data_IF_275261079438
#
_entry.id   IF_275261079438
#
_cell.length_a   1.000
_cell.length_b   1.000
_cell.length_c   1.000
_cell.angle_alpha   90.00
_cell.angle_beta   90.00
_cell.angle_gamma   90.00
#
_symmetry.space_group_name_H-M   'P 1'
#
loop_
_entity.id
_entity.type
_entity.pdbx_description
1 polymer ?
#
# COMPACT_ATOMS: atom_id res chain seq x y z
N UNK A 1 -24.17 10.84 -5.27
CA UNK A 1 -25.01 11.22 -4.27
C UNK A 1 -26.60 10.41 -3.99
N UNK A 2 -27.23 9.92 -5.06
CA UNK A 2 -28.31 9.22 -5.08
C UNK A 2 -28.68 7.60 -4.69
N UNK A 3 -27.44 7.43 -5.50
CA UNK A 3 -26.80 5.38 -4.96
C UNK A 3 -26.35 5.31 -3.58
N UNK A 4 -25.69 6.18 -3.62
CA UNK A 4 -25.24 6.09 -1.96
C UNK A 4 -26.10 6.45 -0.78
N UNK A 5 -26.66 7.48 -1.04
CA UNK A 5 -28.53 7.96 -0.32
C UNK A 5 -29.23 6.59 -0.40
N UNK A 6 -29.56 5.78 -1.68
CA UNK A 6 -30.20 4.54 -1.39
C UNK A 6 -29.89 3.73 -0.73
N UNK A 7 -28.70 3.21 -0.80
CA UNK A 7 -27.82 2.22 -0.13
C UNK A 7 -27.83 2.40 1.56
N UNK A 8 -28.13 3.99 1.59
CA UNK A 8 -28.03 3.96 2.99
C UNK A 8 -29.27 4.16 3.80
N UNK A 9 -29.99 4.11 2.77
CA UNK A 9 -32.05 4.32 3.11
C UNK A 9 -32.25 2.78 4.07
N UNK A 10 -31.42 1.43 3.36
CA UNK A 10 -32.11 0.32 4.18
C UNK A 10 -31.64 -0.38 5.26
N UNK A 11 -32.35 0.02 6.31
CA UNK A 11 -32.44 -0.29 7.92
C UNK A 11 -31.33 -2.12 7.90
N UNK A 12 -30.01 -2.17 8.37
CA UNK A 12 -29.48 -3.18 8.65
C UNK A 12 -30.26 -4.07 9.26
N UNK A 13 -30.68 -5.52 9.21
CA UNK A 13 -30.91 -6.41 9.79
C UNK A 13 -30.16 -6.45 11.25
N UNK A 14 -30.60 -6.81 12.44
CA UNK A 14 -29.68 -6.74 13.43
C UNK A 14 -28.70 -8.08 13.35
N UNK A 15 -28.96 -8.71 12.73
CA UNK A 15 -27.82 -9.94 12.36
C UNK A 15 -27.17 -9.64 11.23
N UNK A 16 -27.12 -8.22 10.61
CA UNK A 16 -26.21 -7.73 9.31
C UNK A 16 -25.69 -6.71 10.46
N UNK A 17 -25.94 -6.24 11.53
CA UNK A 17 -25.49 -4.95 12.34
C UNK A 17 -24.45 -5.98 12.89
N UNK A 18 -24.82 -7.23 14.02
CA UNK A 18 -24.18 -7.93 14.33
C UNK A 18 -22.64 -8.20 13.70
N UNK A 19 -23.14 -8.91 12.04
CA UNK A 19 -21.88 -9.38 11.64
C UNK A 19 -20.79 -8.57 11.37
N UNK A 20 -21.23 -6.84 10.64
CA UNK A 20 -20.21 -6.08 10.77
C UNK A 20 -19.89 -5.39 11.64
N UNK A 21 -20.34 -5.83 12.97
CA UNK A 21 -19.13 -5.13 14.33
C UNK A 21 -18.44 -6.16 14.26
N UNK A 22 -18.80 -7.47 14.11
CA UNK A 22 -17.42 -8.50 14.02
C UNK A 22 -16.59 -8.02 13.15
N UNK A 23 -16.90 -8.02 12.06
CA UNK A 23 -15.64 -7.92 10.82
C UNK A 23 -14.83 -6.41 11.45
N UNK A 24 -15.54 -5.17 11.97
CA UNK A 24 -15.00 -4.16 12.17
C UNK A 24 -13.99 -4.56 13.63
N UNK A 25 -14.01 -4.88 14.42
CA UNK A 25 -13.52 -5.62 15.65
C UNK A 25 -12.35 -6.52 15.40
N UNK A 26 -12.49 -7.36 13.75
CA UNK A 26 -11.70 -7.87 13.37
C UNK A 26 -10.58 -7.26 12.39
N UNK A 27 -11.17 -6.14 11.79
CA UNK A 27 -10.26 -5.14 11.24
C UNK A 27 -9.52 -4.56 11.78
N UNK A 28 -9.88 -3.92 13.12
CA UNK A 28 -9.41 -2.82 14.00
C UNK A 28 -8.20 -4.40 14.60
N UNK A 29 -7.83 -5.55 14.93
CA UNK A 29 -6.93 -6.32 15.25
C UNK A 29 -6.04 -6.51 13.98
N UNK A 30 -6.77 -6.71 12.94
CA UNK A 30 -5.96 -6.78 11.92
C UNK A 30 -4.58 -5.46 11.74
N UNK A 31 -5.25 -4.65 11.43
CA UNK A 31 -4.72 -3.06 11.72
C UNK A 31 -3.61 -2.58 12.64
N UNK A 32 -4.35 -3.33 13.77
CA UNK A 32 -3.25 -2.82 14.72
C UNK A 32 -1.99 -3.82 14.39
N UNK A 33 -2.50 -5.26 14.57
CA UNK A 33 -1.03 -6.06 14.19
C UNK A 33 -0.59 -5.76 12.67
N UNK A 34 -0.91 -4.91 11.82
CA UNK A 34 -0.55 -4.39 10.16
C UNK A 34 0.49 -3.34 10.54
N UNK A 35 0.10 -2.44 11.30
CA UNK A 35 1.19 -1.31 11.67
C UNK A 35 2.14 -2.25 12.69
N UNK A 36 2.34 -2.78 13.50
CA UNK A 36 3.40 -3.45 14.41
C UNK A 36 3.90 -4.25 13.99
N UNK A 37 3.54 -4.98 12.48
CA UNK A 37 4.53 -5.64 11.91
C UNK A 37 5.35 -5.05 11.02
N UNK A 38 4.49 -3.73 10.34
CA UNK A 38 5.02 -2.63 9.39
C UNK A 38 6.26 -1.80 10.53
N UNK A 39 6.19 -1.20 11.36
CA UNK A 39 7.33 -0.91 12.05
C UNK A 39 8.32 -1.34 12.72
N UNK A 40 8.04 -2.89 12.64
CA UNK A 40 9.04 -3.53 13.21
C UNK A 40 10.06 -3.99 12.09
N UNK A 41 9.55 -4.38 10.87
CA UNK A 41 10.70 -4.49 9.62
C UNK A 41 10.98 -3.61 9.05
N UNK A 42 12.23 -3.34 9.11
CA UNK A 42 13.03 -2.06 8.54
C UNK A 42 13.50 -2.91 6.62
N UNK A 43 12.74 -3.57 6.00
CA UNK A 43 13.48 -3.89 5.27
C UNK A 43 13.02 -2.99 3.91
N UNK A 44 11.46 -2.14 4.10
CA UNK A 44 11.18 -1.18 3.47
C UNK A 44 12.30 0.19 3.80
N UNK A 45 12.45 0.93 3.05
CA UNK A 45 13.12 2.49 4.05
C UNK A 45 11.64 2.92 4.78
N UNK A 46 12.63 4.11 5.39
CA UNK A 46 11.25 4.88 6.16
C UNK A 46 10.78 5.04 5.50
N UNK A 47 10.78 6.01 4.47
CA UNK A 47 9.83 7.09 3.52
C UNK A 47 8.53 6.07 2.95
N UNK A 48 9.06 4.83 2.28
CA UNK A 48 8.23 3.84 1.83
C UNK A 48 7.12 2.82 3.33
N UNK A 49 7.85 2.35 4.07
CA UNK A 49 7.04 1.68 5.48
C UNK A 49 5.98 3.05 6.19
N UNK A 50 6.81 4.14 5.85
CA UNK A 50 5.64 5.05 6.71
C UNK A 50 4.22 5.65 5.51
N UNK A 51 4.34 5.65 3.97
CA UNK A 51 3.30 4.96 3.06
C UNK A 51 2.18 4.23 3.68
N UNK A 52 3.27 2.76 3.99
CA UNK A 52 2.28 1.94 4.09
C UNK A 52 1.20 2.13 5.88
N UNK A 53 2.12 2.35 6.35
CA UNK A 53 1.75 2.75 7.49
C UNK A 53 0.09 3.86 7.85
N UNK A 54 0.70 4.65 7.40
CA UNK A 54 -0.61 5.93 6.71
C UNK A 54 -1.68 5.14 6.00
N UNK A 55 -1.41 4.25 4.80
CA UNK A 55 -2.27 3.36 4.33
C UNK A 55 -3.21 2.82 5.43
N UNK A 56 -2.79 1.97 6.25
CA UNK A 56 -3.25 1.43 7.43
C UNK A 56 -3.78 2.07 8.54
N UNK A 57 -3.60 3.05 8.78
CA UNK A 57 -4.10 4.04 9.83
C UNK A 57 -4.99 4.79 9.14
N UNK A 58 -5.63 5.17 7.86
CA UNK A 58 -6.23 6.02 7.26
C UNK A 58 -7.83 4.57 7.13
N UNK A 59 -7.49 3.14 7.50
CA UNK A 59 -8.80 2.73 7.67
C UNK A 59 -10.23 3.35 9.00
N UNK A 60 -8.92 4.00 9.74
CA UNK A 60 -9.68 4.68 10.77
C UNK A 60 -10.97 5.83 10.03
N UNK A 61 -10.60 6.67 9.19
CA UNK A 61 -11.57 7.47 8.81
C UNK A 61 -13.05 6.81 7.70
N UNK A 62 -12.45 5.50 7.15
CA UNK A 62 -14.09 4.37 7.12
C UNK A 62 -14.40 4.13 8.47
N UNK A 63 -13.93 3.83 9.69
CA UNK A 63 -14.47 3.91 10.64
C UNK A 63 -15.52 4.95 11.10
N UNK A 64 -14.55 5.76 11.27
CA UNK A 64 -15.62 7.31 11.14
C UNK A 64 -16.69 7.29 10.91
N UNK A 65 -16.62 7.02 9.35
CA UNK A 65 -16.74 7.33 8.02
C UNK A 65 -18.50 6.11 8.71
N UNK A 66 -17.96 5.19 9.01
CA UNK A 66 -19.37 4.23 8.96
C UNK A 66 -20.21 4.16 10.68
N UNK A 67 -19.56 4.97 11.73
CA UNK A 67 -20.30 5.80 12.69
C UNK A 67 -21.01 6.22 12.62
N UNK A 68 -20.69 7.24 11.60
CA UNK A 68 -21.73 8.59 10.95
C UNK A 68 -22.75 8.06 10.26
N UNK A 69 -22.55 7.07 9.46
CA UNK A 69 -23.67 6.17 8.67
C UNK A 69 -24.44 5.92 9.65
N UNK A 70 -24.51 5.12 10.49
CA UNK A 70 -25.04 4.42 11.77
C UNK A 70 -25.68 5.26 12.42
N UNK A 71 -25.56 6.28 13.03
CA UNK A 71 -26.26 7.76 14.08
C UNK A 71 -26.91 7.98 13.02
N UNK A 72 -26.60 8.45 11.95
CA UNK A 72 -27.94 8.78 10.74
C UNK A 72 -28.88 8.06 10.64
N UNK A 73 -28.50 6.78 10.10
CA UNK A 73 -29.80 5.38 10.24
C UNK A 73 -30.22 5.94 11.56
N UNK A 74 -29.87 5.67 12.65
CA UNK A 74 -30.56 5.66 13.91
C UNK A 74 -31.19 6.97 14.35
N UNK A 75 -30.86 8.04 14.46
CA UNK A 75 -31.86 9.28 13.86
C UNK A 75 -32.50 9.03 13.07
N UNK A 76 -32.54 8.88 12.33
CA UNK A 76 -33.69 8.58 10.97
C UNK A 76 -34.52 8.03 11.66
N UNK A 77 -34.20 6.59 11.72
CA UNK A 77 -35.12 5.81 12.37
C UNK A 77 -36.30 6.42 13.98
N UNK A 78 -35.42 7.15 14.84
CA UNK A 78 -36.09 7.88 15.78
C UNK A 78 -37.45 8.91 14.54
N UNK A 79 -36.85 9.88 13.68
CA UNK A 79 -38.03 10.69 13.60
C UNK A 79 -38.81 10.03 12.81
N UNK A 80 -38.46 8.87 11.89
CA UNK A 80 -39.51 7.79 11.26
C UNK A 80 -40.44 7.08 12.56
N UNK A 81 -40.11 6.88 13.59
CA UNK A 81 -40.82 6.27 14.12
C UNK A 81 -41.92 7.63 14.93
N UNK A 82 -41.29 8.70 15.33
CA UNK A 82 -41.86 10.11 15.83
C UNK A 82 -43.02 10.40 14.74
N UNK A 83 -42.68 10.15 13.09
CA UNK A 83 -43.49 10.51 12.45
C UNK A 83 -44.98 9.52 11.74
N UNK A 84 -44.27 8.17 12.57
CA UNK A 84 -45.70 7.28 12.41
C UNK A 84 -46.60 7.92 13.77
N UNK A 85 -46.82 8.33 14.61
CA UNK A 85 -47.52 9.24 15.75
C UNK A 85 -47.89 10.41 15.47
N UNK A 86 -47.77 10.99 13.99
CA UNK A 86 -47.77 11.94 13.55
C UNK A 86 -48.83 11.93 11.94
N UNK A 87 -49.78 12.30 12.14
CA UNK A 87 -50.39 12.25 10.74
C UNK A 87 -50.51 13.79 9.76
N UNK A 88 -49.37 14.34 9.73
CA UNK A 88 -49.00 15.36 9.26
C UNK A 88 -48.01 14.84 7.84
N UNK A 89 -48.00 15.32 6.48
CA UNK A 89 -47.53 15.17 5.27
C UNK A 89 -45.98 15.70 5.47
N UNK A 90 -45.39 16.09 6.61
CA UNK A 90 -44.29 17.07 6.18
C UNK A 90 -42.94 16.43 6.55
N UNK A 91 -42.59 15.08 6.35
CA UNK A 91 -41.21 14.50 6.49
C UNK A 91 -40.55 15.00 5.05
N UNK A 92 -39.98 16.12 4.73
CA UNK A 92 -38.71 16.63 3.92
C UNK A 92 -37.94 15.34 3.86
N UNK A 93 -37.99 14.25 3.40
CA UNK A 93 -36.80 12.88 2.89
C UNK A 93 -36.52 13.60 1.87
N UNK A 94 -35.34 14.38 2.06
CA UNK A 94 -33.98 14.28 1.47
C UNK A 94 -34.06 15.35 -0.54
N UNK A 95 -35.46 16.77 -0.43
CA UNK A 95 -35.16 17.51 -1.29
C UNK A 95 -34.40 18.74 -0.61
N UNK A 96 -33.67 18.62 0.35
CA UNK A 96 -33.04 20.29 0.19
C UNK A 96 -31.98 20.39 -0.65
N UNK A 97 -31.87 21.58 -1.16
CA UNK A 97 -30.55 22.01 -2.07
C UNK A 97 -29.27 21.80 -1.74
N UNK A 98 -28.34 21.74 -2.15
CA UNK A 98 -26.77 21.58 -2.05
C UNK A 98 -26.47 22.60 -0.81
N UNK A 99 -26.86 23.67 -0.57
CA UNK A 99 -26.42 24.48 0.05
C UNK A 99 -27.19 24.69 2.18
N UNK A 100 -27.91 23.47 1.93
CA UNK A 100 -28.41 23.19 3.13
C UNK A 100 -27.84 22.05 3.58
N UNK A 101 -27.34 21.38 2.87
CA UNK A 101 -26.97 19.44 3.31
C UNK A 101 -25.21 19.51 3.24
N UNK A 102 -24.51 20.53 3.57
CA UNK A 102 -23.26 20.75 3.50
C UNK A 102 -22.91 19.99 4.70
N UNK A 103 -23.38 20.08 5.85
CA UNK A 103 -23.20 19.78 7.17
C UNK A 103 -23.83 18.40 7.40
N UNK A 104 -25.12 17.97 6.05
CA UNK A 104 -25.39 16.47 6.14
C UNK A 104 -24.26 15.58 6.79
N UNK A 105 -24.66 14.40 8.01
CA UNK A 105 -23.80 13.17 8.24
C UNK A 105 -22.98 12.47 7.08
N UNK A 106 -25.05 12.19 6.40
CA UNK A 106 -24.69 11.30 4.74
C UNK A 106 -23.52 11.99 4.09
N UNK A 107 -23.82 13.24 3.74
CA UNK A 107 -22.26 14.31 2.85
C UNK A 107 -21.11 13.81 3.49
N UNK A 108 -20.81 14.40 4.54
CA UNK A 108 -19.61 14.05 5.54
C UNK A 108 -19.09 12.50 4.94
N UNK A 109 -20.05 11.59 5.08
CA UNK A 109 -19.63 10.18 5.12
C UNK A 109 -19.29 9.88 4.09
N UNK A 110 -20.04 9.86 2.93
CA UNK A 110 -19.77 9.86 1.79
C UNK A 110 -18.64 10.58 1.08
N UNK A 111 -17.68 12.09 1.28
CA UNK A 111 -17.06 12.53 0.88
C UNK A 111 -15.75 11.72 1.96
N UNK A 112 -15.56 11.25 2.70
CA UNK A 112 -14.75 10.30 3.52
C UNK A 112 -14.59 9.27 3.24
N UNK A 113 -15.89 8.72 2.76
CA UNK A 113 -15.34 7.17 1.97
C UNK A 113 -14.25 7.39 0.59
N UNK A 114 -15.09 8.21 -0.21
CA UNK A 114 -14.47 8.47 -1.49
C UNK A 114 -12.99 8.88 -1.33
N UNK A 115 -12.71 9.95 -0.54
CA UNK A 115 -11.41 9.99 0.20
C UNK A 115 -10.77 8.88 0.61
N UNK A 116 -10.91 8.14 1.13
CA UNK A 116 -10.17 6.77 1.53
C UNK A 116 -10.12 6.25 -0.14
N UNK A 117 -11.08 5.81 -0.66
CA UNK A 117 -10.88 5.38 -2.19
C UNK A 117 -9.60 5.51 -2.70
N UNK A 118 -9.95 7.04 -3.12
CA UNK A 118 -8.71 7.22 -3.92
C UNK A 118 -7.50 7.34 -3.62
N UNK A 119 -7.19 7.72 -2.10
CA UNK A 119 -6.26 7.25 -1.53
C UNK A 119 -5.54 6.19 -1.62
N UNK A 120 -6.06 5.48 -1.37
CA UNK A 120 -5.87 3.61 -1.58
C UNK A 120 -5.43 3.56 -3.01
N UNK A 121 -6.09 3.92 -4.08
CA UNK A 121 -6.16 3.96 -5.68
C UNK A 121 -4.50 4.67 -5.83
N UNK A 122 -4.58 5.81 -5.04
CA UNK A 122 -3.21 6.91 -5.05
C UNK A 122 -1.28 6.25 -4.40
N UNK A 123 -2.05 4.62 -3.54
CA UNK A 123 -0.89 4.67 -3.11
C UNK A 123 0.29 3.54 -3.61
N UNK A 124 -0.31 2.66 -4.30
CA UNK A 124 0.81 2.37 -5.47
C UNK A 124 1.84 3.33 -6.24
N UNK A 125 0.99 4.15 -6.76
CA UNK A 125 1.43 5.40 -7.40
C UNK A 125 2.63 5.69 -6.35
N UNK A 126 2.18 6.49 -5.28
CA UNK A 126 3.19 7.09 -4.30
C UNK A 126 4.37 6.07 -3.79
N UNK A 127 3.85 4.92 -3.65
CA UNK A 127 5.35 3.94 -3.33
C UNK A 127 6.34 3.99 -4.76
N UNK A 128 5.64 3.52 -5.83
CA UNK A 128 6.49 3.64 -6.85
C UNK A 128 7.27 5.31 -7.53
N UNK A 129 6.86 6.40 -6.61
CA UNK A 129 7.32 7.97 -6.71
C UNK A 129 8.32 7.76 -5.61
N UNK A 130 8.14 7.26 -4.23
CA UNK A 130 9.37 7.14 -3.73
C UNK A 130 10.49 6.29 -3.89
N UNK A 131 10.34 4.98 -5.06
CA UNK A 131 11.55 4.71 -5.61
C UNK A 131 11.55 4.97 -6.49
N UNK A 132 11.16 6.08 -7.42
CA UNK A 132 11.99 6.82 -8.17
C UNK A 132 13.18 7.67 -7.91
N UNK A 133 12.56 8.71 -6.59
CA UNK A 133 13.25 8.87 -5.62
C UNK A 133 14.65 8.03 -5.60
N UNK A 134 14.51 6.97 -4.29
CA UNK A 134 15.42 6.27 -4.36
C UNK A 134 15.98 5.97 -5.58
N UNK A 135 16.10 5.93 -6.50
CA UNK A 135 16.89 5.45 -8.10
C UNK A 135 17.91 6.83 -8.01
N UNK A 136 17.02 8.18 -8.30
CA UNK A 136 17.31 9.30 -8.40
C UNK A 136 18.68 9.67 -7.67
N UNK A 137 18.28 9.09 -6.03
CA UNK A 137 19.48 9.65 -4.70
C UNK A 137 19.99 8.50 -4.30
N UNK A 138 20.20 7.68 -5.66
CA UNK A 138 21.07 5.70 -4.95
C UNK A 138 22.02 6.18 -4.49
N UNK A 139 23.43 7.46 -4.21
CA UNK A 139 24.02 7.56 -3.49
C UNK A 139 24.07 8.00 -1.98
N UNK A 140 22.91 8.45 -1.94
CA UNK A 140 22.64 9.02 -0.34
C UNK A 140 21.64 8.77 0.65
N UNK A 141 20.73 8.29 -0.56
CA UNK A 141 19.29 7.80 -0.17
C UNK A 141 18.69 7.68 1.17
N UNK A 142 20.01 6.66 1.74
CA UNK A 142 19.93 5.63 2.77
C UNK A 142 20.66 6.28 4.00
N UNK A 143 21.65 7.63 3.52
CA UNK A 143 22.79 8.31 4.56
C UNK A 143 22.05 9.39 4.78
N UNK A 144 21.02 10.64 3.96
CA UNK A 144 20.54 11.36 4.55
C UNK A 144 18.90 11.14 4.79
N UNK A 145 18.68 11.72 6.08
CA UNK A 145 17.15 11.39 6.45
C UNK A 145 16.09 12.39 5.96
N UNK A 146 15.54 12.25 4.55
CA UNK A 146 14.86 12.43 3.40
C UNK A 146 13.23 12.03 3.87
N UNK A 147 13.25 12.84 5.17
CA UNK A 147 11.63 12.60 5.63
C UNK A 147 10.84 13.49 4.62
N UNK A 148 10.87 14.57 4.17
CA UNK A 148 10.35 15.65 3.23
C UNK A 148 9.91 15.09 2.01
N UNK A 149 10.50 13.65 1.40
CA UNK A 149 10.07 12.83 0.71
C UNK A 149 8.46 11.98 0.48
N UNK A 150 8.76 11.57 1.88
CA UNK A 150 7.40 11.16 2.40
C UNK A 150 6.18 12.19 2.57
N UNK A 151 6.83 13.47 2.98
CA UNK A 151 5.66 14.36 3.67
C UNK A 151 5.06 14.66 1.76
N UNK A 152 5.62 15.13 1.00
CA UNK A 152 5.74 15.61 -0.43
C UNK A 152 4.47 14.41 -0.83
N UNK A 153 4.61 13.43 -0.67
CA UNK A 153 3.84 12.32 -1.42
C UNK A 153 2.62 12.12 -0.63
N UNK A 154 2.52 11.99 0.64
CA UNK A 154 1.54 11.95 1.38
C UNK A 154 0.83 13.68 1.21
N UNK A 155 1.46 14.36 1.65
CA UNK A 155 0.27 15.63 0.87
C UNK A 155 -0.26 15.46 -0.40
N UNK A 156 0.86 15.36 -1.52
CA UNK A 156 0.09 15.11 -2.78
C UNK A 156 -1.22 14.03 -3.22
N UNK A 157 -1.17 12.98 -2.45
CA UNK A 157 -1.89 11.89 -2.14
C UNK A 157 -2.87 12.70 -1.34
N UNK A 158 -3.34 13.03 -0.23
CA UNK A 158 -4.33 13.52 0.39
C UNK A 158 -5.07 14.77 -0.51
N UNK A 159 -4.51 15.73 -1.38
CA UNK A 159 -4.32 16.56 -2.11
C UNK A 159 -5.62 16.02 -3.79
N UNK A 160 -4.65 15.32 -4.02
CA UNK A 160 -5.34 14.58 -5.10
C UNK A 160 -6.56 13.51 -4.55
N UNK A 161 -6.58 13.09 -3.39
CA UNK A 161 -8.08 12.15 -3.14
C UNK A 161 -9.09 12.98 -2.50
N UNK A 162 -8.61 14.13 -2.14
CA UNK A 162 -9.89 15.18 -1.29
C UNK A 162 -10.04 15.95 -2.89
N UNK A 163 -9.46 16.10 -3.59
CA UNK A 163 -9.98 17.19 -5.07
C UNK A 163 -11.08 15.96 -5.69
N UNK A 164 -10.99 14.63 -5.92
CA UNK A 164 -11.56 13.66 -6.49
C UNK A 164 -12.81 12.93 -5.31
N UNK A 165 -12.69 12.91 -4.31
CA UNK A 165 -13.77 12.14 -3.54
C UNK A 165 -15.01 14.10 -3.27
N UNK A 166 -14.76 14.81 -3.31
CA UNK A 166 -15.66 16.33 -3.08
C UNK A 166 -15.91 15.97 -5.22
N UNK A 167 -15.21 16.12 -6.07
CA UNK A 167 -15.30 15.97 -7.20
C UNK A 167 -16.39 14.75 -7.42
N UNK A 168 -16.24 13.47 -6.90
CA UNK A 168 -17.08 12.23 -7.13
C UNK A 168 -18.46 13.03 -6.28
N UNK A 169 -18.16 13.13 -5.11
CA UNK A 169 -19.51 13.57 -4.73
C UNK A 169 -20.67 14.57 -5.20
N UNK A 170 -20.16 15.81 -5.20
CA UNK A 170 -20.71 17.60 -5.93
C UNK A 170 -20.60 17.11 -7.38
N UNK A 171 -20.28 16.41 -8.18
CA UNK A 171 -20.97 16.35 -9.61
C UNK A 171 -21.66 15.41 -10.09
N UNK A 172 -21.80 14.17 -9.26
CA UNK A 172 -22.71 12.86 -9.19
C UNK A 172 -22.06 11.82 -10.20
N UNK A 173 -20.49 11.85 -10.08
CA UNK A 173 -19.78 10.71 -11.07
C UNK A 173 -20.57 9.59 -11.28
N UNK A 174 -20.77 9.18 -12.40
CA UNK A 174 -21.10 8.00 -12.55
C UNK A 174 -20.26 7.26 -12.59
N UNK A 175 -21.11 5.38 -11.94
CA UNK A 175 -20.48 4.25 -12.01
C UNK A 175 -18.90 4.35 -13.26
N UNK A 176 -19.45 4.52 -13.94
CA UNK A 176 -18.20 4.51 -15.33
C UNK A 176 -16.63 5.70 -14.82
N UNK A 177 -17.14 6.78 -14.47
CA UNK A 177 -15.72 7.91 -13.92
C UNK A 177 -15.22 7.09 -12.91
N UNK A 178 -15.74 6.50 -12.42
CA UNK A 178 -15.06 6.10 -10.93
C UNK A 178 -14.04 4.82 -11.64
N UNK A 179 -14.54 3.83 -12.53
CA UNK A 179 -14.00 2.48 -12.88
C UNK A 179 -13.01 2.83 -13.89
N UNK A 180 -12.92 4.22 -15.14
CA UNK A 180 -12.26 4.92 -15.37
C UNK A 180 -11.02 5.30 -14.41
N UNK A 181 -11.40 6.02 -13.17
CA UNK A 181 -10.32 6.43 -12.36
C UNK A 181 -9.28 5.31 -11.57
N UNK A 182 -10.31 4.21 -11.84
CA UNK A 182 -9.15 3.17 -11.49
C UNK A 182 -8.39 2.22 -12.37
N UNK A 183 -8.89 2.15 -13.13
CA UNK A 183 -7.54 1.49 -14.97
C UNK A 183 -6.70 2.46 -14.93
N UNK A 184 -7.05 3.93 -15.01
CA UNK A 184 -6.41 4.63 -15.72
C UNK A 184 -4.58 4.88 -14.29
N UNK A 185 -5.48 4.89 -12.65
CA UNK A 185 -4.32 4.39 -11.83
C UNK A 185 -3.92 3.55 -12.02
N UNK A 186 -3.93 2.27 -12.08
CA UNK A 186 -3.27 1.25 -12.08
C UNK A 186 -2.62 0.77 -13.59
N UNK A 187 -3.28 1.29 -14.43
CA UNK A 187 -1.82 1.60 -15.57
C UNK A 187 -1.16 2.32 -15.60
N UNK A 188 -1.39 3.45 -14.91
CA UNK A 188 -0.24 4.34 -14.21
C UNK A 188 0.52 3.92 -13.60
N UNK A 189 0.53 3.39 -12.78
CA UNK A 189 0.94 2.47 -11.99
C UNK A 189 1.93 1.53 -12.52
N UNK A 190 1.68 0.81 -13.17
CA UNK A 190 2.18 -0.45 -14.27
C UNK A 190 3.04 0.48 -15.02
N UNK A 191 2.87 1.51 -15.67
CA UNK A 191 3.92 2.29 -16.58
C UNK A 191 4.84 2.97 -15.71
N UNK A 192 4.63 3.58 -14.55
CA UNK A 192 5.73 3.95 -13.81
C UNK A 192 6.92 2.86 -13.35
N UNK A 193 6.15 1.32 -12.74
CA UNK A 193 6.67 0.30 -12.35
C UNK A 193 7.59 -0.09 -13.33
N UNK A 194 7.42 -0.50 -14.84
CA UNK A 194 8.21 -0.76 -15.41
C UNK A 194 9.07 0.28 -16.05
N UNK A 195 9.25 1.53 -16.05
CA UNK A 195 9.93 2.69 -16.37
C UNK A 195 11.02 2.81 -15.18
N UNK A 196 10.66 2.75 -13.85
CA UNK A 196 11.58 2.63 -12.58
C UNK A 196 12.13 0.85 -12.63
N UNK A 197 11.98 0.00 -13.12
CA UNK A 197 12.00 -1.51 -13.45
C UNK A 197 13.10 -0.92 -14.39
N UNK A 198 12.85 -0.39 -15.96
CA UNK A 198 14.06 -0.45 -16.75
C UNK A 198 15.02 0.74 -16.40
N UNK A 199 15.09 1.48 -15.48
CA UNK A 199 16.23 2.16 -15.36
C UNK A 199 17.04 1.70 -14.62
N UNK A 200 16.73 1.42 -13.62
CA UNK A 200 17.43 0.18 -12.61
C UNK A 200 18.31 -0.68 -13.17
N UNK A 201 17.32 -1.23 -14.26
CA UNK A 201 17.98 -2.45 -14.60
C UNK A 201 19.40 -2.02 -15.20
N UNK A 202 18.59 -0.70 -16.58
CA UNK A 202 19.42 0.17 -17.83
C UNK A 202 21.40 0.34 -16.86
N UNK A 203 20.62 1.54 -15.69
CA UNK A 203 22.07 1.81 -14.58
C UNK A 203 23.55 0.32 -14.13
N UNK A 204 22.05 -0.57 -13.31
CA UNK A 204 22.98 -1.39 -13.12
C UNK A 204 23.93 -2.18 -14.06
N UNK A 205 23.21 -2.56 -15.52
CA UNK A 205 24.29 -3.22 -16.58
C UNK A 205 25.13 -2.23 -17.03
N UNK A 206 24.84 -0.94 -16.91
CA UNK A 206 25.82 0.06 -17.30
C UNK A 206 27.18 0.25 -16.46
N UNK A 207 26.90 -0.42 -15.44
CA UNK A 207 27.98 0.06 -14.10
C UNK A 207 28.41 -1.60 -13.69
N UNK A 208 27.85 -2.56 -14.33
CA UNK A 208 28.97 -4.07 -14.53
C UNK A 208 29.52 -3.97 -15.51
N UNK A 209 28.96 -3.30 -16.96
CA UNK A 209 30.06 -3.39 -18.18
C UNK A 209 31.28 -2.48 -18.47
N UNK A 210 30.77 -0.88 -17.81
CA UNK A 210 31.87 0.00 -17.26
C UNK A 210 33.05 -0.28 -16.37
N UNK A 211 33.02 -1.06 -15.33
CA UNK A 211 33.80 -1.67 -14.31
C UNK A 211 35.17 -0.58 -14.23
N UNK A 212 36.24 0.04 -15.26
CA UNK A 212 37.49 0.52 -14.99
C UNK A 212 36.90 2.29 -15.38
N UNK A 213 35.50 2.46 -15.81
CA UNK A 213 35.39 4.21 -16.27
C UNK A 213 34.71 5.24 -15.74
N UNK A 214 33.54 4.36 -14.83
CA UNK A 214 32.82 5.10 -14.17
C UNK A 214 33.37 5.13 -12.86
N UNK A 215 32.65 5.89 -11.76
CA UNK A 215 32.91 6.02 -10.32
C UNK A 215 32.10 4.83 -9.91
N UNK A 216 32.77 3.65 -9.91
CA UNK A 216 32.20 2.07 -9.63
C UNK A 216 32.58 2.09 -7.91
N UNK A 217 31.47 2.27 -7.86
CA UNK A 217 31.36 2.54 -6.06
C UNK A 217 30.59 1.38 -5.58
N UNK A 218 31.15 0.22 -5.10
CA UNK A 218 30.34 -1.20 -4.34
C UNK A 218 28.96 -0.70 -3.90
N UNK A 219 28.90 0.56 -3.30
CA UNK A 219 28.14 0.72 -2.36
C UNK A 219 26.40 1.02 -3.88
N UNK A 220 26.98 1.90 -4.72
CA UNK A 220 25.64 2.11 -5.59
C UNK A 220 25.34 0.85 -6.16
N UNK A 221 26.26 0.01 -6.34
CA UNK A 221 25.62 -1.34 -6.97
C UNK A 221 24.98 -1.96 -6.51
N UNK A 222 25.31 -2.26 -4.89
CA UNK A 222 24.42 -2.63 -3.33
C UNK A 222 23.11 -2.00 -3.82
N UNK A 223 22.89 -1.25 -3.72
CA UNK A 223 21.74 -0.18 -3.78
C UNK A 223 20.78 -0.29 -5.07
N UNK A 224 21.35 -0.14 -5.90
CA UNK A 224 20.62 -0.45 -7.16
C UNK A 224 20.23 -2.11 -6.96
N UNK A 225 20.91 -2.99 -6.65
CA UNK A 225 20.73 -4.70 -6.43
C UNK A 225 19.03 -4.83 -4.86
N UNK A 226 19.29 -4.02 -4.24
CA UNK A 226 18.43 -3.66 -3.41
C UNK A 226 17.16 -2.93 -3.96
N UNK A 227 17.42 -1.90 -4.32
CA UNK A 227 16.12 -1.13 -5.46
C UNK A 227 15.58 -2.48 -6.10
N UNK A 228 15.92 -2.92 -7.12
CA UNK A 228 15.17 -3.98 -7.45
C UNK A 228 15.01 -5.42 -7.15
N UNK A 229 15.14 -5.33 -6.23
CA UNK A 229 15.11 -6.88 -4.88
C UNK A 229 13.17 -6.06 -3.95
N UNK A 230 13.43 -5.09 -3.89
CA UNK A 230 12.15 -4.47 -2.77
C UNK A 230 10.88 -4.33 -4.19
N UNK A 231 11.45 -3.61 -5.18
CA UNK A 231 10.11 -3.64 -6.83
C UNK A 231 10.11 -5.00 -6.96
N UNK A 232 10.78 -6.08 -6.89
CA UNK A 232 9.85 -7.23 -7.22
C UNK A 232 9.21 -8.12 -6.23
N UNK A 233 9.49 -7.60 -4.68
CA UNK A 233 8.60 -8.18 -3.90
C UNK A 233 7.27 -7.18 -4.16
N UNK A 234 7.44 -6.00 -3.95
CA UNK A 234 6.31 -5.22 -3.91
C UNK A 234 5.43 -5.48 -5.26
N UNK A 235 6.03 -5.88 -6.58
CA UNK A 235 4.90 -6.21 -7.86
C UNK A 235 4.18 -7.61 -7.15
N UNK A 236 4.69 -8.42 -6.31
CA UNK A 236 3.63 -9.64 -5.47
C UNK A 236 2.63 -8.98 -5.42
N UNK A 237 2.69 -8.06 -4.01
CA UNK A 237 1.89 -7.50 -3.40
C UNK A 237 0.76 -6.52 -4.04
N UNK A 238 1.66 -5.70 -5.28
CA UNK A 238 0.51 -4.91 -6.21
C UNK A 238 -0.54 -5.71 -6.68
N UNK A 239 -0.13 -6.81 -7.58
CA UNK A 239 -0.40 -7.63 -8.21
C UNK A 239 -1.73 -8.15 -7.37
N UNK A 240 -1.60 -8.26 -6.09
CA UNK A 240 -2.65 -9.26 -5.39
C UNK A 240 -3.56 -8.38 -4.74
N UNK A 241 -3.46 -7.20 -4.71
CA UNK A 241 -4.32 -5.64 -4.44
C UNK A 241 -5.09 -5.72 -5.83
N UNK A 242 -4.55 -5.55 -7.24
CA UNK A 242 -4.72 -5.07 -8.03
C UNK A 242 -6.10 -6.02 -8.87
N UNK A 243 -5.66 -7.42 -8.11
CA UNK A 243 -6.65 -8.73 -8.33
C UNK A 243 -8.40 -7.99 -7.55
N UNK A 244 -7.29 -8.01 -6.40
CA UNK A 244 -8.52 -7.49 -5.09
C UNK A 244 -9.33 -6.71 -5.58
N UNK A 245 -8.98 -5.18 -5.94
CA UNK A 245 -9.62 -4.34 -6.79
C UNK A 245 -10.70 -4.47 -7.69
N UNK A 246 -10.11 -5.29 -8.72
CA UNK A 246 -10.74 -5.79 -9.76
C UNK A 246 -12.10 -6.81 -9.97
N UNK A 247 -11.27 -7.95 -8.71
CA UNK A 247 -12.57 -8.71 -8.54
C UNK A 247 -14.13 -7.89 -7.36
N UNK A 248 -13.24 -6.88 -6.60
CA UNK A 248 -14.77 -6.17 -5.46
C UNK A 248 -15.25 -5.46 -6.88
N UNK A 249 -15.02 -4.54 -7.75
CA UNK A 249 -15.46 -3.93 -8.79
C UNK A 249 -16.56 -4.45 -9.78
N UNK A 250 -15.84 -6.04 -10.50
CA UNK A 250 -16.75 -7.10 -10.67
C UNK A 250 -17.70 -7.26 -10.21
N UNK A 251 -17.67 -7.47 -8.95
CA UNK A 251 -18.89 -8.42 -8.12
C UNK A 251 -19.75 -7.10 -7.67
N UNK A 252 -19.42 -5.82 -7.73
CA UNK A 252 -20.82 -4.62 -7.56
C UNK A 252 -21.38 -4.73 -9.01
N UNK A 253 -20.89 -4.59 -10.48
CA UNK A 253 -21.25 -4.33 -11.97
C UNK A 253 -21.75 -5.80 -11.93
N UNK A 254 -21.58 -7.46 -11.80
CA UNK A 254 -22.52 -8.51 -12.68
C UNK A 254 -23.60 -8.09 -12.17
N UNK A 255 -24.13 -7.78 -11.25
CA UNK A 255 -25.66 -8.01 -10.52
C UNK A 255 -26.72 -7.02 -11.39
N UNK A 256 -25.68 -6.04 -12.04
CA UNK A 256 -26.42 -5.00 -13.25
C UNK A 256 -26.30 -5.18 -14.21
N UNK A 257 -25.47 -6.09 -14.53
CA UNK A 257 -24.97 -6.77 -15.76
C UNK A 257 -26.17 -7.96 -16.61
N UNK A 258 -25.83 -8.57 -14.99
CA UNK A 258 -27.31 -9.77 -15.44
C UNK A 258 -28.35 -9.28 -15.16
N UNK A 259 -29.18 -8.07 -15.19
CA UNK A 259 -30.41 -7.27 -14.81
C UNK A 259 -31.34 -8.21 -13.83
N UNK A 260 -30.19 -8.50 -13.00
CA UNK A 260 -30.94 -9.09 -11.19
C UNK A 260 -32.08 -8.30 -10.88
N UNK A 261 -32.92 -8.53 -10.37
CA UNK A 261 -34.33 -8.41 -8.99
C UNK A 261 -33.38 -7.38 -8.09
N UNK A 262 -33.88 -6.07 -7.55
CA UNK A 262 -33.31 -4.51 -7.32
C UNK A 262 -32.74 -5.10 -5.58
N UNK A 263 -33.62 -6.18 -5.01
CA UNK A 263 -33.33 -6.53 -3.85
C UNK A 263 -32.17 -7.17 -3.72
N UNK A 264 -31.87 -8.09 -5.09
CA UNK A 264 -31.07 -8.63 -4.90
C UNK A 264 -29.20 -7.89 -5.09
N UNK A 265 -29.48 -7.31 -5.95
CA UNK A 265 -28.70 -6.20 -6.45
C UNK A 265 -28.63 -4.96 -5.11
N UNK A 266 -29.44 -4.45 -4.55
CA UNK A 266 -28.87 -3.93 -2.76
C UNK A 266 -28.37 -4.69 -2.22
N UNK A 267 -28.96 -6.06 -2.03
CA UNK A 267 -28.13 -7.11 -1.24
C UNK A 267 -26.97 -6.98 -1.54
N UNK A 268 -26.45 -7.46 -2.18
CA UNK A 268 -24.86 -7.81 -3.13
C UNK A 268 -24.48 -6.57 -2.84
N UNK A 269 -24.71 -5.02 -2.83
CA UNK A 269 -24.43 -4.04 -3.06
C UNK A 269 -23.88 -3.96 -1.24
N UNK A 270 -24.53 -3.89 -0.27
CA UNK A 270 -24.61 -4.14 1.05
C UNK A 270 -23.38 -5.15 1.44
N UNK A 271 -23.80 -6.52 1.17
CA UNK A 271 -22.43 -7.23 1.62
C UNK A 271 -21.13 -6.98 0.48
N UNK A 272 -20.96 -6.02 -0.11
CA UNK A 272 -19.32 -5.41 -0.94
C UNK A 272 -19.35 -4.79 0.05
N UNK A 273 -20.05 -3.36 0.31
CA UNK A 273 -19.94 -2.40 1.22
C UNK A 273 -19.38 -3.09 2.71
N UNK A 274 -20.10 -4.21 3.37
CA UNK A 274 -18.89 -4.92 4.51
C UNK A 274 -17.81 -5.13 4.29
N UNK A 275 -17.56 -6.10 3.28
CA UNK A 275 -16.06 -6.28 2.79
C UNK A 275 -15.34 -4.69 2.58
N UNK A 276 -16.10 -4.02 1.98
CA UNK A 276 -15.08 -2.49 2.00
C UNK A 276 -14.63 -2.38 3.04
N UNK A 277 -15.20 -1.68 3.74
CA UNK A 277 -15.43 -0.99 4.95
C UNK A 277 -13.97 -2.01 6.23
N UNK A 278 -14.22 -3.56 5.58
CA UNK A 278 -13.54 -4.57 6.48
C UNK A 278 -12.14 -4.94 5.72
N UNK A 279 -11.56 -4.15 5.15
CA UNK A 279 -10.50 -4.65 4.40
C UNK A 279 -9.44 -4.73 5.03
N UNK A 280 -8.84 -4.56 6.13
CA UNK A 280 -7.70 -4.88 6.50
C UNK A 280 -8.05 -6.25 6.96
N UNK A 281 -8.90 -7.03 7.17
CA UNK A 281 -9.10 -8.29 7.13
C UNK A 281 -8.62 -9.27 6.05
N UNK A 282 -8.52 -8.55 4.70
CA UNK A 282 -7.73 -9.38 3.46
C UNK A 282 -6.31 -8.36 3.33
N UNK A 283 -6.01 -6.89 3.03
CA UNK A 283 -5.23 -6.59 3.02
C UNK A 283 -3.75 -6.91 3.60
N UNK A 284 -4.00 -6.83 5.17
CA UNK A 284 -3.06 -7.51 6.20
C UNK A 284 -2.56 -8.69 5.99
N UNK A 285 -3.23 -10.05 6.36
CA UNK A 285 -3.08 -11.01 5.59
C UNK A 285 -2.40 -11.17 4.22
N UNK A 286 -2.96 -10.63 2.94
CA UNK A 286 -2.32 -10.33 1.51
C UNK A 286 -0.75 -9.68 1.93
N UNK A 287 -0.32 -8.81 2.58
CA UNK A 287 0.52 -8.07 3.20
C UNK A 287 1.53 -9.21 3.68
N UNK A 288 1.31 -10.13 4.53
CA UNK A 288 2.00 -11.51 5.59
C UNK A 288 2.21 -12.32 4.10
N UNK A 289 1.23 -12.95 3.79
CA UNK A 289 1.54 -14.09 2.60
C UNK A 289 2.92 -13.57 1.50
N UNK A 290 2.71 -12.46 0.65
CA UNK A 290 3.28 -11.87 -0.31
C UNK A 290 4.63 -11.37 0.35
N UNK A 291 4.66 -10.78 1.64
CA UNK A 291 6.04 -9.94 1.88
C UNK A 291 6.80 -11.29 2.68
N UNK A 292 7.50 -12.15 2.38
CA UNK A 292 8.12 -13.50 3.22
C UNK A 292 8.88 -12.74 4.23
N UNK A 293 9.36 -12.18 4.46
CA UNK A 293 9.70 -11.88 5.69
C UNK A 293 8.76 -11.54 6.58
N UNK A 294 7.87 -11.03 6.27
CA UNK A 294 6.38 -10.98 7.52
C UNK A 294 6.25 -12.40 7.30
N UNK A 295 5.55 -13.46 6.76
CA UNK A 295 5.09 -14.67 6.82
C UNK A 295 5.76 -15.47 7.42
N UNK A 296 7.32 -15.11 7.52
CA UNK A 296 8.17 -16.00 8.28
C UNK A 296 8.37 -15.58 9.46
N UNK A 297 7.63 -14.45 10.01
CA UNK A 297 8.26 -13.97 11.11
C UNK A 297 6.55 -14.39 12.11
N UNK A 298 5.33 -14.16 11.33
CA UNK A 298 4.43 -14.49 11.48
C UNK A 298 3.72 -16.37 12.02
N UNK A 299 4.49 -16.46 11.11
CA UNK A 299 4.53 -17.79 11.44
C UNK A 299 5.29 -18.69 12.75
N UNK A 300 6.56 -17.49 12.73
CA UNK A 300 7.59 -18.33 13.82
C UNK A 300 6.89 -17.71 15.35
N UNK A 301 6.00 -16.59 14.91
CA UNK A 301 5.46 -16.45 16.48
C UNK A 301 3.74 -17.32 16.85
N UNK A 302 3.30 -17.80 15.41
CA UNK A 302 2.33 -18.58 15.73
C UNK A 302 2.60 -20.28 16.23
N UNK A 303 3.62 -20.68 15.66
CA UNK A 303 4.45 -22.05 16.57
C UNK A 303 5.13 -21.80 17.70
N UNK A 304 5.34 -20.55 18.23
CA UNK A 304 6.11 -20.14 19.16
C UNK A 304 4.05 -20.19 20.25
N UNK A 305 3.45 -19.74 19.91
CA UNK A 305 2.20 -19.84 20.88
C UNK A 305 1.12 -20.94 20.27
N UNK A 306 1.87 -21.77 19.53
CA UNK A 306 0.95 -22.98 19.66
C UNK A 306 1.88 -24.44 20.71
N UNK A 307 2.83 -23.85 21.14
CA UNK A 307 3.71 -24.62 22.19
C UNK A 307 4.64 -25.62 21.15
N UNK A 308 4.73 -24.98 20.15
CA UNK A 308 6.19 -25.83 19.69
C UNK A 308 7.64 -25.30 20.22
N UNK A 309 8.03 -26.16 20.95
CA UNK A 309 9.10 -26.05 21.74
C UNK A 309 10.42 -25.83 20.18
N UNK A 310 11.30 -25.33 20.01
CA UNK A 310 12.10 -25.11 18.96
C UNK A 310 13.01 -24.77 19.90
N UNK A 311 14.35 -24.94 19.89
CA UNK A 311 15.44 -24.24 20.81
C UNK A 311 15.49 -22.42 20.14
N UNK A 312 15.61 -22.11 21.53
CA UNK A 312 15.50 -20.31 21.25
C UNK A 312 17.01 -20.18 21.04
N UNK A 313 17.41 -20.12 19.84
CA UNK A 313 18.34 -19.23 19.13
C UNK A 313 17.43 -18.15 18.89
N UNK A 314 17.70 -16.70 20.27
CA UNK A 314 17.56 -15.42 20.02
C UNK A 314 17.93 -14.86 18.62
N UNK A 315 17.21 -15.22 17.81
CA UNK A 315 17.54 -14.87 16.50
C UNK A 315 17.23 -13.18 16.46
N UNK A 316 18.51 -12.83 16.76
CA UNK A 316 17.72 -11.00 16.49
C UNK A 316 17.01 -10.82 15.41
N UNK A 317 16.33 -9.85 14.95
CA UNK A 317 15.35 -9.20 14.36
C UNK A 317 16.63 -8.60 13.30
N UNK A 318 17.30 -7.70 13.85
CA UNK A 318 18.20 -7.52 13.33
C UNK A 318 19.34 -7.96 12.48
N UNK A 319 19.47 -9.32 12.91
CA UNK A 319 20.19 -10.23 12.52
C UNK A 319 19.48 -11.39 11.46
N UNK A 320 18.09 -10.66 10.53
CA UNK A 320 17.24 -11.11 9.20
C UNK A 320 17.50 -10.32 7.89
N UNK A 321 18.54 -9.61 8.32
CA UNK A 321 19.18 -8.52 7.04
C UNK A 321 20.23 -8.92 6.75
N UNK A 322 21.36 -9.27 7.42
CA UNK A 322 22.80 -9.60 7.35
C UNK A 322 22.47 -11.62 7.20
N UNK A 323 21.58 -12.31 7.26
CA UNK A 323 22.24 -13.66 6.92
C UNK A 323 22.42 -13.94 5.18
N UNK A 324 21.64 -12.83 4.56
CA UNK A 324 21.68 -12.91 2.90
C UNK A 324 22.89 -11.87 2.76
N UNK A 325 22.29 -10.69 3.56
CA UNK A 325 23.39 -9.43 3.23
C UNK A 325 24.58 -9.74 3.53
N UNK A 326 25.08 -10.73 4.88
CA UNK A 326 26.57 -11.27 4.98
C UNK A 326 26.96 -12.07 4.07
N UNK A 327 25.96 -12.94 3.58
CA UNK A 327 26.67 -14.45 2.64
C UNK A 327 26.94 -13.23 1.21
N UNK A 328 26.30 -12.30 1.10
CA UNK A 328 26.62 -11.39 -0.44
C UNK A 328 27.58 -10.27 0.02
N UNK A 329 27.75 -9.86 1.04
CA UNK A 329 28.91 -8.55 1.31
C UNK A 329 30.28 -9.81 1.53
N UNK A 330 30.06 -11.19 2.25
CA UNK A 330 31.18 -11.75 2.23
C UNK A 330 32.02 -12.34 0.58
N UNK A 331 30.43 -12.12 -0.08
CA UNK A 331 31.22 -12.59 -1.91
C UNK A 331 31.66 -11.49 -2.35
N UNK A 332 30.95 -10.06 -1.66
CA UNK A 332 32.00 -8.85 -2.27
C UNK A 332 32.76 -8.86 -1.78
N UNK A 333 33.04 -8.81 -0.63
CA UNK A 333 34.32 -8.61 0.25
C UNK A 333 35.45 -9.67 -0.17
N UNK A 334 35.05 -10.76 -0.59
CA UNK A 334 36.30 -11.47 -1.42
C UNK A 334 36.16 -10.82 -2.73
N UNK A 335 35.17 -10.51 -3.56
CA UNK A 335 35.58 -9.77 -4.74
C UNK A 335 36.56 -8.41 -4.77
N UNK A 336 36.12 -8.18 -3.56
CA UNK A 336 36.92 -6.51 -3.31
C UNK A 336 38.26 -6.72 -3.19
N UNK A 337 38.70 -8.21 -2.51
CA UNK A 337 39.81 -8.29 -1.92
C UNK A 337 40.73 -8.86 -3.38
N UNK A 338 39.90 -9.89 -4.07
CA UNK A 338 40.71 -9.99 -5.27
C UNK A 338 40.92 -9.56 -6.40
N UNK A 339 40.26 -8.11 -6.48
CA UNK A 339 40.43 -6.52 -6.82
C UNK A 339 41.58 -6.09 -6.71
N UNK A 340 41.86 -5.88 -5.40
CA UNK A 340 42.99 -5.81 -4.64
C UNK A 340 44.67 -6.43 -5.24
N UNK A 341 43.81 -7.47 -4.66
CA UNK A 341 44.84 -9.02 -4.81
C UNK A 341 45.94 -8.96 -6.56
N UNK A 342 44.50 -8.53 -7.25
CA UNK A 342 44.93 -8.51 -9.05
C UNK A 342 44.84 -7.35 -9.88
N UNK A 343 45.71 -6.46 -9.05
CA UNK A 343 46.85 -4.90 -9.27
C UNK A 343 47.72 -5.39 -8.83
N UNK A 344 48.56 -5.33 -10.25
CA UNK A 344 49.99 -6.27 -9.84
C UNK A 344 51.70 -5.44 -9.21
N UNK A 345 51.49 -5.46 -8.37
CA UNK A 345 52.91 -4.84 -7.74
C UNK A 345 54.15 -6.09 -8.42
N UNK A 346 54.42 -5.06 -9.62
CA UNK A 346 56.01 -5.35 -10.21
C UNK A 346 56.74 -4.29 -10.13
N UNK A 347 57.06 -3.57 -8.75
CA UNK A 347 57.80 -2.78 -8.39
C UNK A 347 58.72 -3.74 -7.47
N UNK A 348 59.74 -4.07 -7.86
CA UNK A 348 60.91 -4.17 -7.07
C UNK A 348 60.98 -6.51 -7.25
N UNK A 349 62.20 -6.62 -7.73
CA UNK A 349 62.74 -7.51 -8.22
C UNK A 349 63.67 -7.81 -9.02
N UNK A 350 64.72 -7.58 -9.43
CA UNK A 350 65.59 -8.75 -10.19
C UNK A 350 66.75 -7.97 -10.86
N UNK A 351 67.96 -7.16 -10.19
CA UNK A 351 68.82 -7.43 -11.39
C UNK A 351 69.49 -6.52 -12.19
N UNK A 352 69.79 -5.06 -11.48
CA UNK A 352 70.83 -4.17 -12.77
C UNK A 352 72.02 -4.84 -12.69
N UNK A 353 72.44 -5.71 -13.75
CA UNK A 353 73.89 -6.20 -14.38
C UNK A 353 74.45 -5.66 -15.30
N UNK A 354 75.16 -4.35 -15.01
CA UNK A 354 75.70 -3.79 -15.91
C UNK A 354 77.39 -4.65 -15.90
N UNK A 355 78.01 -5.10 -16.91
CA UNK A 355 78.91 -5.16 -17.52
C UNK A 355 78.57 -5.80 -19.23
N UNK A 356 79.59 -5.82 -20.17
CA UNK A 356 80.83 -5.52 -21.04
C UNK A 356 80.73 -6.37 -21.54
N UNK A 357 81.02 -6.41 -22.86
CA UNK A 357 81.57 -6.89 -23.97
C UNK A 357 81.54 -8.66 -24.06
N UNK A 358 81.43 -9.44 -25.17
CA UNK A 358 82.20 -9.68 -26.30
C UNK A 358 81.15 -10.42 -27.20
N UNK A 359 81.38 -9.26 -28.53
CA UNK A 359 82.04 -9.92 -30.23
C UNK A 359 81.93 -9.24 -31.27
#
# INVERSE_FOLDING_TARGET
MAIFIRNSHQMPSNAGVFVQAVLFLLSFVCTVVGVKIALKFTIFHKNQRNIFIALLLLWFELLICRILLWAFKYSLAIEISKAIDCDDECHHLGRCSFEKNKFDPIFISAIMRYHYMFFVLATPVGILVERIFATVFVKDYEKESRYWIFGLIFFSQNMFACTMSVFTTTMGATFHFIILTILGSLSGSAVIYALVEYFNQRRLTKLENEHRTTNYTLSIRYQLKENLKTLKLMRQFFISIIVIIIAMGLANYLPILLKLDEDTILTVRTYMDYIFHSNPVFLVPTAIFTIEHYRKYVLKKVKLGLGMRHESRKMDTRKLRPQIATKEIDTFFEIFVKQLEGSPRKMQSGSFKRNKNIM
#
